data_IF_028289351774
#
_entry.id   IF_028289351774
#
_cell.length_a   1.000
_cell.length_b   1.000
_cell.length_c   1.000
_cell.angle_alpha   90.00
_cell.angle_beta   90.00
_cell.angle_gamma   90.00
#
_symmetry.space_group_name_H-M   'P 1'
#
loop_
_entity.id
_entity.type
_entity.pdbx_description
1 polymer ?
#
# COMPACT_ATOMS: atom_id res chain seq x y z
N UNK A 1 7.40 -10.00 2.34
CA UNK A 1 6.65 -10.70 2.16
C UNK A 1 5.98 -9.61 0.73
N UNK A 2 5.39 -9.41 -0.35
CA UNK A 2 4.62 -8.65 -0.68
C UNK A 2 3.43 -9.31 -1.61
N UNK A 3 2.19 -9.27 -1.91
CA UNK A 3 0.96 -9.73 -1.77
C UNK A 3 0.35 -8.88 -2.22
N UNK A 4 -1.40 -9.22 -2.93
CA UNK A 4 -1.86 -7.76 -3.75
C UNK A 4 -1.96 -8.59 -5.45
N UNK A 5 -1.20 -9.55 -5.78
CA UNK A 5 -1.60 -9.66 -7.21
C UNK A 5 -2.48 -9.46 -7.92
N UNK A 6 -3.43 -8.64 -7.88
CA UNK A 6 -4.55 -8.62 -8.82
C UNK A 6 -3.86 -8.00 -10.21
N UNK A 7 -4.71 -9.16 -11.15
CA UNK A 7 -4.76 -9.23 -12.53
C UNK A 7 -5.12 -7.48 -13.21
N UNK A 8 -3.92 -7.53 -13.74
CA UNK A 8 -4.09 -5.72 -14.01
C UNK A 8 -3.71 -4.66 -13.53
N UNK A 9 -2.93 -4.77 -12.14
CA UNK A 9 -2.49 -4.20 -11.41
C UNK A 9 -0.77 -3.85 -12.00
N UNK A 10 -0.19 -3.08 -11.66
CA UNK A 10 1.16 -3.03 -12.38
C UNK A 10 2.33 -3.28 -11.36
N UNK A 11 2.13 -4.73 -10.23
CA UNK A 11 2.40 -4.60 -9.05
C UNK A 11 4.39 -5.01 -9.32
N UNK A 12 4.12 -5.64 -10.76
CA UNK A 12 5.72 -6.15 -10.96
C UNK A 12 6.29 -4.78 -11.79
N UNK A 13 5.82 -4.00 -12.28
CA UNK A 13 6.50 -2.88 -12.59
C UNK A 13 6.96 -1.80 -11.72
N UNK A 14 5.88 -1.62 -10.66
CA UNK A 14 6.32 -1.07 -9.26
C UNK A 14 7.47 -1.68 -8.39
N UNK A 15 7.31 -3.11 -7.89
CA UNK A 15 8.51 -3.72 -7.64
C UNK A 15 9.59 -3.17 -8.50
N UNK A 16 9.77 -3.40 -9.97
CA UNK A 16 11.00 -3.36 -10.78
C UNK A 16 11.79 -1.80 -10.29
N UNK A 17 10.58 -0.96 -10.12
CA UNK A 17 11.31 0.42 -9.43
C UNK A 17 11.74 0.57 -8.28
N UNK A 18 11.62 -0.17 -7.82
CA UNK A 18 12.21 -0.33 -6.14
C UNK A 18 13.76 -1.21 -6.24
N UNK A 19 13.60 -1.92 -7.08
CA UNK A 19 14.79 -2.71 -7.35
C UNK A 19 15.98 -1.59 -8.07
N UNK A 20 15.64 -0.58 -8.84
CA UNK A 20 15.89 0.28 -9.69
C UNK A 20 16.61 1.21 -8.66
N UNK A 21 15.77 1.98 -7.61
CA UNK A 21 16.33 2.33 -6.81
C UNK A 21 17.47 1.46 -5.44
N UNK A 22 16.86 0.84 -4.90
CA UNK A 22 18.15 0.18 -4.55
C UNK A 22 19.14 -0.49 -5.16
N UNK A 23 19.12 -0.66 -6.59
CA UNK A 23 20.64 -0.04 -7.05
C UNK A 23 21.77 1.02 -7.10
N UNK A 24 20.33 1.87 -7.28
CA UNK A 24 21.08 3.45 -7.09
C UNK A 24 21.60 3.92 -5.64
N UNK A 25 21.33 3.16 -4.86
CA UNK A 25 21.47 3.45 -3.67
C UNK A 25 22.42 1.94 -3.03
N UNK A 26 23.05 1.79 -3.86
CA UNK A 26 23.89 0.71 -4.11
C UNK A 26 23.79 -0.68 -2.91
N UNK A 27 22.27 -1.31 -3.01
CA UNK A 27 21.32 -2.01 -2.10
C UNK A 27 21.09 -3.02 -3.27
N UNK A 28 21.33 -4.29 -2.71
CA UNK A 28 21.17 -5.27 -3.63
C UNK A 28 19.80 -5.41 -2.97
N UNK A 29 19.10 -5.49 -3.63
CA UNK A 29 17.35 -5.92 -3.18
C UNK A 29 16.94 -7.63 -4.17
N UNK A 30 17.29 -8.60 -3.59
CA UNK A 30 16.64 -10.16 -4.01
C UNK A 30 15.32 -9.82 -4.55
N UNK A 31 14.44 -10.33 -5.60
CA UNK A 31 13.21 -10.74 -5.71
C UNK A 31 13.11 -12.11 -5.96
N UNK A 32 12.10 -12.57 -5.54
CA UNK A 32 11.29 -14.14 -5.87
C UNK A 32 9.89 -13.58 -6.33
N UNK A 33 9.98 -14.08 -7.67
CA UNK A 33 8.15 -14.49 -8.14
C UNK A 33 7.43 -15.45 -8.01
N UNK A 34 6.85 -15.58 -7.10
CA UNK A 34 6.12 -17.20 -6.84
C UNK A 34 5.55 -17.54 -7.62
N UNK A 35 4.47 -16.70 -8.70
CA UNK A 35 3.96 -17.21 -9.56
C UNK A 35 4.41 -17.83 -10.91
N UNK A 36 6.14 -16.93 -11.05
CA UNK A 36 6.77 -17.76 -11.99
C UNK A 36 7.83 -19.38 -11.30
N UNK A 37 7.67 -18.92 -10.70
CA UNK A 37 8.61 -20.04 -9.91
C UNK A 37 7.42 -21.47 -10.01
N UNK A 38 5.80 -21.62 -9.70
CA UNK A 38 5.05 -22.43 -9.46
C UNK A 38 4.52 -22.97 -11.50
N UNK A 39 4.81 -21.90 -12.11
CA UNK A 39 4.36 -22.19 -13.55
C UNK A 39 5.57 -22.50 -14.14
N UNK A 40 7.04 -22.56 -13.53
CA UNK A 40 8.16 -22.97 -13.78
C UNK A 40 8.45 -21.69 -15.18
N UNK A 41 8.26 -20.07 -15.01
CA UNK A 41 8.60 -19.36 -15.58
C UNK A 41 7.52 -19.18 -16.91
N UNK A 42 6.60 -19.76 -16.44
CA UNK A 42 5.61 -19.73 -17.97
C UNK A 42 4.98 -21.06 -18.61
N UNK A 43 6.19 -21.65 -18.45
CA UNK A 43 6.17 -22.81 -19.05
C UNK A 43 5.09 -24.04 -18.95
N UNK A 44 4.30 -24.06 -17.76
CA UNK A 44 3.22 -24.44 -17.46
C UNK A 44 2.03 -23.08 -17.40
N UNK A 45 1.26 -22.98 -18.04
CA UNK A 45 0.05 -22.05 -17.56
C UNK A 45 -0.60 -22.37 -16.14
N UNK A 46 -0.75 -21.20 -15.89
CA UNK A 46 -1.26 -20.64 -14.31
C UNK A 46 -2.92 -21.08 -14.42
N UNK A 47 -3.33 -21.17 -15.32
CA UNK A 47 -4.76 -21.81 -15.16
C UNK A 47 -5.00 -23.61 -15.01
N UNK A 48 -3.97 -24.30 -15.75
CA UNK A 48 -3.59 -25.48 -15.33
C UNK A 48 -3.23 -26.08 -13.83
N UNK A 49 -2.25 -24.86 -13.56
CA UNK A 49 -2.38 -24.82 -11.81
C UNK A 49 -3.38 -24.70 -10.99
N UNK A 50 -4.38 -23.77 -11.35
CA UNK A 50 -5.75 -23.69 -10.80
C UNK A 50 -6.96 -24.37 -10.98
N UNK A 51 -6.63 -25.09 -12.12
CA UNK A 51 -7.59 -26.27 -12.33
C UNK A 51 -7.02 -27.41 -11.79
N UNK A 52 -6.41 -27.99 -10.90
CA UNK A 52 -5.53 -28.87 -10.58
C UNK A 52 -6.70 -29.34 -9.30
N UNK A 53 -5.96 -30.50 -8.60
CA UNK A 53 -6.35 -30.61 -6.87
C UNK A 53 -5.68 -30.37 -6.04
N UNK A 54 -6.64 -29.59 -4.98
CA UNK A 54 -6.11 -28.88 -4.12
C UNK A 54 -4.87 -29.32 -3.18
N UNK A 55 -5.04 -30.74 -3.29
CA UNK A 55 -3.43 -31.58 -2.79
C UNK A 55 -2.47 -31.25 -3.57
N UNK A 56 -2.75 -31.49 -5.17
CA UNK A 56 -1.51 -31.14 -5.85
C UNK A 56 -0.99 -29.75 -5.39
N UNK A 57 -2.08 -29.02 -5.78
CA UNK A 57 -1.81 -27.20 -5.83
C UNK A 57 -1.17 -26.63 -4.38
N UNK A 58 -1.36 -27.38 -3.40
CA UNK A 58 -0.65 -26.73 -2.09
C UNK A 58 0.29 -27.49 -2.01
N UNK A 59 1.35 -29.28 -2.30
CA UNK A 59 2.23 -29.33 -2.20
C UNK A 59 3.16 -28.36 -3.46
N UNK A 60 2.45 -27.95 -4.64
CA UNK A 60 3.31 -27.32 -5.50
C UNK A 60 3.93 -26.07 -4.96
N UNK A 61 2.56 -25.44 -4.32
CA UNK A 61 3.28 -23.84 -3.69
C UNK A 61 4.26 -24.46 -2.11
N UNK A 62 3.90 -25.30 -1.39
CA UNK A 62 4.75 -25.95 -0.43
C UNK A 62 6.01 -25.30 -0.45
N UNK A 63 6.16 -26.53 -1.43
CA UNK A 63 7.68 -27.08 -2.15
C UNK A 63 8.39 -25.84 -2.96
N UNK A 64 7.89 -24.89 -3.22
CA UNK A 64 8.20 -23.66 -4.13
C UNK A 64 8.62 -22.24 -2.86
N UNK A 65 8.23 -22.64 -1.72
CA UNK A 65 8.33 -21.95 -0.34
C UNK A 65 9.62 -22.11 0.39
N UNK A 66 9.35 -23.79 0.58
CA UNK A 66 10.47 -24.06 0.94
C UNK A 66 12.03 -23.83 0.43
N UNK A 67 11.69 -24.01 -1.22
CA UNK A 67 12.89 -23.77 -2.08
C UNK A 67 13.81 -21.95 -1.57
N UNK A 68 13.09 -21.34 -2.02
CA UNK A 68 12.51 -19.82 -1.67
C UNK A 68 13.31 -19.58 -0.30
N UNK A 69 12.98 -20.26 0.69
CA UNK A 69 13.62 -20.00 2.23
C UNK A 69 14.96 -20.52 2.49
N UNK A 70 15.49 -22.09 1.47
CA UNK A 70 16.40 -22.56 1.81
C UNK A 70 17.40 -21.66 0.69
N UNK A 71 16.83 -21.05 -0.32
CA UNK A 71 18.31 -20.18 -1.20
C UNK A 71 18.47 -18.59 -0.42
N UNK A 72 17.65 -18.06 0.29
CA UNK A 72 17.46 -16.66 1.07
C UNK A 72 18.41 -17.35 2.37
N UNK A 73 18.24 -18.22 3.17
CA UNK A 73 18.93 -19.05 4.43
C UNK A 73 20.78 -19.15 3.95
N UNK A 74 20.71 -19.91 2.51
CA UNK A 74 22.15 -20.17 2.02
C UNK A 74 22.68 -19.51 1.30
N UNK A 75 21.97 -18.42 0.95
CA UNK A 75 23.06 -17.04 0.38
C UNK A 75 22.95 -16.08 1.40
N UNK A 76 22.55 -16.57 2.51
CA UNK A 76 22.31 -15.06 3.81
C UNK A 76 21.91 -13.41 3.23
N UNK A 77 21.20 -13.75 2.61
CA UNK A 77 20.15 -12.50 1.69
C UNK A 77 19.76 -11.97 2.83
N UNK A 78 19.67 -10.96 2.43
CA UNK A 78 18.91 -9.35 3.84
C UNK A 78 17.58 -8.69 3.11
N UNK A 79 17.60 -8.19 2.02
CA UNK A 79 16.87 -7.11 1.44
C UNK A 79 16.40 -8.48 0.59
N UNK A 80 15.34 -8.50 0.73
CA UNK A 80 14.43 -9.41 0.10
C UNK A 80 13.30 -9.59 -0.10
N UNK A 81 12.31 -9.30 -1.77
CA UNK A 81 10.86 -9.35 -1.95
C UNK A 81 10.86 -10.23 -2.68
N UNK A 82 9.72 -11.55 -1.65
CA UNK A 82 8.73 -12.27 -2.15
C UNK A 82 7.59 -11.72 -2.62
N UNK A 83 7.32 -11.95 -3.87
CA UNK A 83 5.91 -11.28 -4.27
C UNK A 83 5.14 -12.52 -4.65
N UNK A 84 4.28 -12.77 -3.89
CA UNK A 84 2.84 -13.92 -3.81
C UNK A 84 2.05 -13.50 -4.10
N UNK A 85 1.07 -13.89 -4.13
CA UNK A 85 -0.76 -13.75 -4.04
C UNK A 85 -1.25 -14.62 -2.97
N UNK A 86 -1.85 -13.92 -2.09
CA UNK A 86 -2.61 -14.24 -1.07
C UNK A 86 -4.09 -15.04 -1.60
N UNK A 87 -4.72 -14.71 -3.19
CA UNK A 87 -5.61 -15.39 -3.92
C UNK A 87 -5.09 -15.23 -5.34
N UNK A 88 -5.78 -15.80 -6.18
CA UNK A 88 -6.16 -15.62 -7.55
C UNK A 88 -7.36 -15.98 -7.86
N UNK A 89 -7.96 -14.62 -8.63
CA UNK A 89 -9.10 -14.78 -9.04
C UNK A 89 -9.37 -15.77 -9.67
N UNK A 90 -10.28 -16.94 -10.05
CA UNK A 90 -10.20 -18.21 -11.20
C UNK A 90 -11.56 -18.67 -11.20
N UNK A 91 -12.29 -18.76 -12.60
CA UNK A 91 -13.63 -19.01 -12.50
C UNK A 91 -14.80 -18.31 -11.61
N UNK A 92 -14.54 -16.83 -11.23
CA UNK A 92 -15.15 -16.61 -10.23
C UNK A 92 -15.16 -16.98 -8.83
N UNK A 93 -14.19 -18.07 -8.82
CA UNK A 93 -13.42 -18.11 -7.57
C UNK A 93 -11.80 -17.47 -7.35
N UNK A 94 -11.93 -16.95 -6.13
CA UNK A 94 -10.86 -16.48 -5.74
C UNK A 94 -9.75 -18.33 -4.75
N UNK A 95 -9.11 -18.43 -5.93
CA UNK A 95 -8.54 -19.63 -5.41
C UNK A 95 -7.11 -19.05 -4.10
N UNK A 96 -7.70 -19.29 -2.57
CA UNK A 96 -6.63 -18.98 -2.11
C UNK A 96 -5.26 -19.71 -1.63
N UNK A 97 -4.13 -19.40 -1.82
CA UNK A 97 -2.91 -19.77 -1.16
C UNK A 97 -2.35 -19.86 0.35
N UNK A 98 -3.20 -20.81 1.03
CA UNK A 98 -3.25 -20.63 2.69
C UNK A 98 -2.00 -21.69 2.98
N UNK A 99 -1.24 -21.01 3.02
CA UNK A 99 0.43 -21.20 2.70
C UNK A 99 1.16 -20.44 4.52
N UNK A 100 0.22 -19.47 5.12
CA UNK A 100 0.80 -19.67 6.04
C UNK A 100 1.96 -20.19 7.33
N UNK A 101 1.36 -21.13 7.69
CA UNK A 101 2.24 -21.84 8.09
C UNK A 101 3.74 -22.34 7.73
N UNK A 102 4.19 -22.76 5.78
CA UNK A 102 5.23 -22.90 5.75
C UNK A 102 5.64 -21.39 4.98
N UNK A 103 4.85 -20.65 5.12
CA UNK A 103 5.71 -19.15 5.41
C UNK A 103 6.30 -19.04 6.37
N UNK A 104 5.38 -18.84 7.39
CA UNK A 104 6.25 -18.46 8.55
C UNK A 104 7.75 -19.95 8.48
N UNK A 105 7.59 -20.87 8.32
CA UNK A 105 8.57 -21.76 8.77
C UNK A 105 9.94 -21.72 7.96
N UNK A 106 9.45 -21.49 6.74
CA UNK A 106 11.02 -21.53 5.55
C UNK A 106 10.44 -20.43 5.06
N UNK A 107 9.83 -19.08 4.86
CA UNK A 107 10.59 -18.28 4.46
C UNK A 107 10.56 -17.10 5.46
N UNK A 108 9.87 -16.83 6.73
CA UNK A 108 10.16 -16.24 7.83
C UNK A 108 10.24 -14.90 7.66
N UNK A 109 8.73 -13.84 7.23
CA UNK A 109 9.40 -12.58 6.59
C UNK A 109 9.15 -11.56 8.21
N UNK A 110 9.63 -10.89 8.09
CA UNK A 110 9.93 -10.21 8.75
C UNK A 110 8.69 -8.56 8.75
N UNK A 111 7.96 -8.69 7.63
CA UNK A 111 6.69 -7.92 7.44
C UNK A 111 5.58 -8.45 5.81
N UNK A 112 4.87 -7.87 6.05
CA UNK A 112 4.08 -8.35 4.61
C UNK A 112 3.54 -7.00 4.60
N UNK A 113 3.54 -6.67 3.04
CA UNK A 113 2.83 -5.53 2.24
C UNK A 113 2.06 -6.45 1.50
N UNK A 114 0.87 -5.99 1.31
CA UNK A 114 -0.38 -5.79 0.26
C UNK A 114 -0.45 -4.09 -0.48
N UNK A 115 -0.13 -5.11 -2.13
CA UNK A 115 0.00 -3.86 -2.89
C UNK A 115 -1.49 -3.72 -3.29
N UNK A 116 -2.18 -2.64 -3.48
CA UNK A 116 -3.73 -2.11 -4.38
C UNK A 116 -3.63 -1.35 -5.59
N UNK A 117 -3.96 -1.28 -5.83
CA UNK A 117 -4.51 0.51 -7.36
C UNK A 117 -5.91 0.36 -7.11
N UNK A 118 -6.16 1.27 -8.34
CA UNK A 118 -7.18 2.13 -8.80
C UNK A 118 -8.21 1.25 -9.37
N UNK A 119 -9.34 0.63 -9.07
CA UNK A 119 -10.51 -0.21 -9.05
C UNK A 119 -10.44 -0.04 -10.91
N UNK A 120 -10.76 1.19 -11.24
CA UNK A 120 -11.10 1.29 -12.75
C UNK A 120 -9.81 1.88 -13.54
N UNK A 121 -8.63 1.67 -12.95
CA UNK A 121 -7.49 1.56 -13.62
C UNK A 121 -7.27 -0.44 -14.01
N UNK A 122 -7.59 -0.86 -12.59
CA UNK A 122 -7.54 -2.45 -12.93
C UNK A 122 -8.07 -2.66 -13.93
N UNK A 123 -9.40 -2.66 -13.80
CA UNK A 123 -10.90 -2.84 -14.95
C UNK A 123 -10.32 -2.62 -16.53
N UNK A 124 -9.72 -1.09 -16.60
CA UNK A 124 -9.26 -0.78 -18.12
C UNK A 124 -8.27 -1.80 -18.74
N UNK A 125 -7.38 -2.01 -17.58
CA UNK A 125 -6.25 -3.19 -18.29
C UNK A 125 -6.91 -4.43 -18.33
N UNK A 126 -7.59 -4.93 -17.56
CA UNK A 126 -8.27 -6.25 -17.48
C UNK A 126 -9.00 -6.43 -19.00
N UNK A 127 -9.56 -4.97 -19.79
CA UNK A 127 -10.05 -4.78 -20.82
C UNK A 127 -9.35 -4.55 -21.73
N UNK A 128 -7.93 -3.72 -21.44
CA UNK A 128 -7.35 -3.92 -22.77
C UNK A 128 -5.93 -4.61 -22.48
N UNK A 129 -5.52 -6.24 -22.55
CA UNK A 129 -4.72 -6.39 -22.00
C UNK A 129 -3.56 -6.36 -23.19
N UNK A 130 -2.54 -5.46 -22.76
CA UNK A 130 -1.29 -4.97 -23.47
C UNK A 130 -0.64 -6.26 -24.20
N UNK A 131 -0.69 -7.51 -23.62
CA UNK A 131 0.34 -8.89 -23.72
C UNK A 131 -0.57 -9.85 -24.00
N UNK A 132 0.16 -10.89 -25.21
CA UNK A 132 -0.77 -11.93 -25.34
C UNK A 132 -0.69 -12.99 -24.42
N UNK A 133 -0.73 -12.48 -23.29
CA UNK A 133 -0.77 -13.25 -21.74
C UNK A 133 -2.35 -14.53 -21.62
N UNK A 134 -2.64 -15.43 -22.03
CA UNK A 134 -3.45 -16.53 -22.01
C UNK A 134 -4.23 -15.85 -20.74
N UNK A 135 -3.88 -15.82 -19.58
CA UNK A 135 -4.40 -15.79 -18.21
C UNK A 135 -5.38 -14.63 -18.22
N UNK A 136 -4.89 -13.27 -18.99
CA UNK A 136 -5.35 -12.17 -18.85
C UNK A 136 -6.79 -12.08 -19.62
N UNK A 137 -6.34 -13.15 -21.26
CA UNK A 137 -7.52 -13.22 -22.45
C UNK A 137 -8.49 -13.86 -21.49
N UNK A 138 -8.49 -14.83 -20.65
CA UNK A 138 -9.47 -15.58 -20.04
C UNK A 138 -10.36 -14.61 -19.05
N UNK A 139 -9.25 -14.21 -18.01
CA UNK A 139 -9.78 -12.73 -17.39
C UNK A 139 -10.65 -11.81 -18.22
N UNK A 140 -10.39 -10.98 -19.33
CA UNK A 140 -11.04 -10.46 -20.01
C UNK A 140 -12.70 -10.56 -20.72
N UNK A 141 -12.43 -12.20 -20.56
CA UNK A 141 -13.60 -12.90 -21.41
C UNK A 141 -14.77 -13.13 -20.49
N UNK A 142 -14.27 -13.34 -18.76
CA UNK A 142 -15.42 -12.41 -17.61
C UNK A 142 -15.86 -11.52 -17.51
N UNK A 143 -15.87 -10.22 -18.33
CA UNK A 143 -15.71 -9.01 -17.74
C UNK A 143 -16.37 -8.36 -16.77
N UNK A 144 -15.06 -8.40 -15.24
CA UNK A 144 -15.23 -8.09 -14.05
C UNK A 144 -15.75 -6.49 -14.46
N UNK A 145 -17.02 -6.80 -12.86
CA UNK A 145 -17.27 -5.08 -12.75
C UNK A 145 -16.29 -4.50 -11.37
N UNK A 146 -16.54 -3.21 -11.10
CA UNK A 146 -15.78 -2.49 -10.40
C UNK A 146 -15.94 -3.44 -8.46
N UNK A 147 -17.27 -4.07 -8.83
CA UNK A 147 -17.43 -4.45 -6.99
C UNK A 147 -16.77 -5.83 -7.13
N UNK A 148 -16.94 -6.80 -8.28
CA UNK A 148 -15.88 -8.02 -8.28
C UNK A 148 -14.72 -7.23 -8.13
N UNK A 149 -13.88 -6.65 -8.30
CA UNK A 149 -12.33 -6.29 -8.74
C UNK A 149 -12.26 -5.50 -7.15
N UNK A 150 -13.12 -4.51 -6.54
CA UNK A 150 -12.89 -4.41 -5.36
C UNK A 150 -13.02 -5.58 -4.35
N UNK A 151 -13.85 -6.51 -4.53
CA UNK A 151 -13.81 -7.51 -3.63
C UNK A 151 -12.74 -8.70 -3.46
N UNK A 152 -12.28 -8.41 -4.83
CA UNK A 152 -11.14 -9.18 -5.43
C UNK A 152 -9.43 -9.01 -4.25
N UNK A 153 -9.94 -7.64 -4.08
CA UNK A 153 -8.81 -6.81 -3.79
C UNK A 153 -8.69 -6.71 -2.03
N UNK A 154 -10.26 -6.63 -1.64
CA UNK A 154 -9.95 -6.92 0.13
C UNK A 154 -9.98 -8.62 0.37
N UNK A 155 -10.45 -9.49 -0.40
CA UNK A 155 -9.88 -10.57 0.14
C UNK A 155 -8.33 -10.54 -0.15
N UNK A 156 -7.70 -10.11 -1.02
CA UNK A 156 -6.21 -10.20 -1.11
C UNK A 156 -5.53 -9.92 0.33
N UNK A 157 -6.10 -8.70 0.70
CA UNK A 157 -5.73 -7.79 1.78
C UNK A 157 -6.55 -8.23 3.67
N UNK A 158 -7.42 -8.87 3.40
CA UNK A 158 -7.69 -9.44 4.50
C UNK A 158 -6.93 -10.71 4.86
N UNK A 159 -6.56 -11.77 3.30
CA UNK A 159 -6.23 -13.10 4.15
C UNK A 159 -5.01 -12.52 4.44
N UNK A 160 -3.74 -11.59 3.92
CA UNK A 160 -2.31 -11.07 3.87
C UNK A 160 -2.52 -10.98 5.26
N UNK A 161 -3.63 -9.99 6.04
CA UNK A 161 -3.64 -10.02 7.44
C UNK A 161 -3.82 -10.76 7.85
N UNK A 162 -4.78 -11.70 7.74
CA UNK A 162 -4.72 -13.07 8.44
C UNK A 162 -2.85 -13.86 8.57
N UNK A 163 -2.89 -13.58 7.84
CA UNK A 163 -0.97 -14.34 7.86
C UNK A 163 -0.50 -13.23 8.39
N UNK A 164 -0.04 -12.20 8.57
CA UNK A 164 0.37 -11.63 8.89
C UNK A 164 0.41 -11.66 10.82
N UNK A 165 -0.99 -11.51 11.26
CA UNK A 165 -1.25 -11.59 12.82
C UNK A 165 -0.99 -13.30 13.35
N UNK A 166 -0.89 -14.26 12.03
CA UNK A 166 -0.39 -15.81 12.61
C UNK A 166 1.21 -15.83 12.83
N UNK A 167 1.93 -15.17 11.95
CA UNK A 167 3.00 -14.98 12.25
C UNK A 167 3.75 -13.95 13.28
N UNK A 168 3.11 -13.09 14.02
CA UNK A 168 3.03 -12.17 14.52
C UNK A 168 4.11 -10.94 14.23
N UNK A 169 3.67 -10.66 13.00
CA UNK A 169 4.60 -9.45 12.12
C UNK A 169 3.72 -8.50 11.51
N UNK A 170 4.45 -7.28 11.29
CA UNK A 170 3.62 -6.12 10.90
C UNK A 170 2.90 -6.13 9.46
N UNK A 171 1.90 -5.89 9.18
CA UNK A 171 0.61 -5.68 8.07
C UNK A 171 1.05 -4.30 7.37
N UNK A 172 0.77 -3.97 6.09
CA UNK A 172 1.14 -2.92 5.42
C UNK A 172 0.37 -2.72 4.46
N UNK A 173 -0.34 -1.60 3.93
CA UNK A 173 -1.43 -1.74 2.39
C UNK A 173 -0.62 -0.14 1.92
N UNK A 174 -0.28 -0.40 0.26
CA UNK A 174 0.56 0.68 -0.01
C UNK A 174 -0.12 0.33 -1.65
N UNK A 175 -0.22 1.63 -2.40
CA UNK A 175 -0.79 1.68 -3.67
C UNK A 175 0.61 1.76 -4.56
N UNK A 176 0.33 0.90 -5.61
CA UNK A 176 1.67 0.73 -6.64
C UNK A 176 1.66 2.57 -7.33
N UNK A 177 0.62 3.29 -7.03
CA UNK A 177 0.74 4.63 -7.50
C UNK A 177 1.41 5.23 -6.38
N UNK A 178 1.98 4.72 -4.90
CA UNK A 178 2.91 5.71 -4.13
C UNK A 178 4.43 5.51 -5.11
N UNK A 179 5.24 6.56 -4.57
CA UNK A 179 6.82 6.40 -4.70
C UNK A 179 7.77 5.42 -4.47
N UNK A 180 8.37 4.84 -5.28
CA UNK A 180 8.55 3.39 -5.18
C UNK A 180 9.84 3.76 -3.69
N UNK A 181 10.36 4.13 -3.51
CA UNK A 181 10.39 4.64 -1.85
C UNK A 181 9.79 3.98 -0.50
N UNK A 182 8.90 3.96 -0.93
CA UNK A 182 7.96 3.51 0.28
C UNK A 182 8.22 2.01 0.20
N UNK A 183 8.13 1.55 -0.38
CA UNK A 183 8.60 -0.04 -0.22
C UNK A 183 9.35 -0.70 -0.08
N UNK A 184 10.92 0.30 -0.83
CA UNK A 184 11.93 0.23 -0.55
C UNK A 184 12.45 0.49 0.71
N UNK A 185 11.90 1.51 1.35
CA UNK A 185 12.42 1.92 3.18
C UNK A 185 11.80 0.67 3.92
N UNK A 186 10.91 -0.18 3.56
CA UNK A 186 10.09 -1.12 4.34
C UNK A 186 11.08 -2.39 4.21
N UNK A 187 11.93 -2.50 2.64
CA UNK A 187 12.57 -3.88 2.92
C UNK A 187 13.89 -3.44 3.08
N UNK A 188 14.14 -2.16 2.84
CA UNK A 188 16.20 -1.91 3.65
C UNK A 188 16.16 -1.55 4.93
N UNK A 189 15.27 -1.03 5.95
CA UNK A 189 15.41 -0.61 7.04
C UNK A 189 14.84 -0.95 8.04
N UNK A 190 15.14 -1.47 9.19
CA UNK A 190 14.39 -2.66 9.95
C UNK A 190 13.37 -1.34 10.84
N UNK A 191 12.10 -1.71 10.67
CA UNK A 191 11.03 -1.23 11.45
C UNK A 191 11.18 0.55 11.20
N UNK A 192 11.08 0.97 9.87
CA UNK A 192 10.63 2.35 9.49
C UNK A 192 9.69 2.74 10.59
N UNK A 193 9.60 4.12 10.66
CA UNK A 193 8.44 4.83 10.82
C UNK A 193 7.27 5.06 10.06
N UNK A 194 5.92 4.44 9.97
CA UNK A 194 5.12 4.63 8.70
C UNK A 194 4.08 5.25 8.88
N UNK A 195 3.80 5.98 8.44
CA UNK A 195 2.98 7.21 8.71
C UNK A 195 2.06 7.25 7.34
N UNK A 196 0.58 7.65 7.71
CA UNK A 196 -0.62 8.24 7.23
C UNK A 196 -0.50 9.65 6.93
N UNK A 197 -0.78 10.25 5.81
CA UNK A 197 -0.38 11.55 5.35
C UNK A 197 -2.16 12.20 5.44
N UNK A 198 -3.00 12.52 6.05
CA UNK A 198 -4.33 12.88 6.01
C UNK A 198 -4.47 14.72 5.71
N UNK A 199 -5.31 15.12 4.72
CA UNK A 199 -5.09 16.14 4.55
C UNK A 199 -6.51 16.24 3.57
N UNK A 200 -7.05 17.42 3.10
CA UNK A 200 -8.14 17.53 2.14
C UNK A 200 -8.04 17.77 1.06
N UNK A 201 -8.10 16.59 0.27
CA UNK A 201 -8.51 16.74 -1.16
C UNK A 201 -9.12 17.61 -1.84
N UNK A 202 -10.77 17.38 -1.55
CA UNK A 202 -11.39 18.01 -1.93
C UNK A 202 -11.45 19.63 -2.24
N UNK A 203 -11.19 20.35 -1.52
CA UNK A 203 -10.91 21.54 -0.96
C UNK A 203 -9.65 22.62 -1.18
N UNK A 204 -8.73 21.67 -1.88
CA UNK A 204 -7.15 22.05 -2.11
C UNK A 204 -7.03 23.20 -3.22
N UNK A 205 -6.80 23.99 -2.90
CA UNK A 205 -6.37 25.05 -4.29
C UNK A 205 -4.69 24.81 -4.71
N UNK A 206 -4.31 25.26 -5.92
CA UNK A 206 -3.31 24.54 -6.63
C UNK A 206 -1.98 24.62 -5.87
N UNK A 207 -2.17 26.45 -5.16
CA UNK A 207 -1.02 26.57 -4.17
C UNK A 207 -0.76 25.45 -3.02
N UNK A 208 -1.95 25.64 -1.81
CA UNK A 208 -1.92 24.31 -1.02
C UNK A 208 -1.97 23.28 -1.01
N UNK A 209 -1.91 22.62 -2.41
CA UNK A 209 -1.62 21.46 -3.00
C UNK A 209 -0.48 21.34 -2.93
N UNK A 210 0.20 22.30 -3.40
CA UNK A 210 2.07 22.48 -3.52
C UNK A 210 2.46 22.80 -2.27
N UNK A 211 1.57 22.97 -1.22
CA UNK A 211 2.41 23.37 0.43
C UNK A 211 1.91 21.80 1.31
N UNK A 212 1.28 21.52 0.78
CA UNK A 212 1.20 20.05 1.29
C UNK A 212 1.95 18.93 0.60
N UNK A 213 2.19 18.73 -0.61
CA UNK A 213 2.98 18.11 -1.09
C UNK A 213 4.93 18.16 -0.51
N UNK A 214 4.57 19.50 -0.30
CA UNK A 214 6.14 19.88 0.26
C UNK A 214 6.46 19.30 1.40
N UNK A 215 5.14 19.36 2.26
CA UNK A 215 5.24 19.21 3.71
C UNK A 215 5.53 17.27 3.35
N UNK A 216 4.84 16.55 2.82
CA UNK A 216 4.77 15.01 2.60
C UNK A 216 5.93 14.86 1.99
N UNK A 217 6.65 15.66 0.87
CA UNK A 217 8.08 15.01 0.51
C UNK A 217 9.02 15.35 1.88
N UNK A 218 8.90 16.58 2.72
CA UNK A 218 9.73 16.52 3.54
C UNK A 218 9.78 15.39 4.75
N UNK A 219 8.44 14.84 5.01
CA UNK A 219 7.89 13.97 5.84
C UNK A 219 8.73 12.40 5.68
N UNK A 220 8.90 12.43 4.25
CA UNK A 220 9.41 11.22 3.70
C UNK A 220 10.86 10.71 3.87
N UNK A 221 11.76 12.16 4.60
CA UNK A 221 12.89 11.86 4.85
C UNK A 221 12.87 11.31 6.58
N UNK A 222 11.80 11.09 6.89
CA UNK A 222 11.54 10.59 8.54
C UNK A 222 10.72 9.25 8.49
N UNK A 223 9.65 9.67 7.58
CA UNK A 223 9.31 7.88 7.71
C UNK A 223 8.94 7.79 5.57
N UNK A 224 7.87 5.99 5.88
CA UNK A 224 7.29 5.35 5.07
C UNK A 224 5.71 6.13 4.77
N UNK A 225 5.59 6.95 3.78
CA UNK A 225 4.33 7.57 3.91
C UNK A 225 3.44 6.37 3.21
N UNK A 226 2.14 6.77 3.74
CA UNK A 226 0.93 6.09 3.13
C UNK A 226 0.04 7.43 2.68
N UNK A 227 -0.11 7.44 1.37
CA UNK A 227 -0.89 9.24 0.23
C UNK A 227 -1.97 8.43 0.04
N UNK A 228 -3.57 9.05 0.08
CA UNK A 228 -4.64 8.49 -0.23
C UNK A 228 -4.75 9.24 -1.80
N UNK A 229 -3.80 10.06 -2.01
CA UNK A 229 -3.85 10.55 -3.08
C UNK A 229 -3.26 9.78 -4.30
N UNK A 230 -2.55 8.61 -3.77
CA UNK A 230 -1.74 7.61 -5.04
C UNK A 230 -2.57 7.03 -5.58
N UNK A 231 -3.84 6.35 -5.31
CA UNK A 231 -4.78 6.08 -5.82
C UNK A 231 -6.15 6.67 -6.66
N UNK A 232 -6.49 7.94 -5.91
CA UNK A 232 -7.67 8.51 -6.29
C UNK A 232 -7.63 9.37 -7.62
N UNK A 233 -6.54 9.26 -8.52
CA UNK A 233 -6.67 9.94 -9.24
C UNK A 233 -7.19 9.63 -10.96
N UNK A 234 -8.04 10.52 -10.69
CA UNK A 234 -9.48 10.18 -11.85
C UNK A 234 -10.66 9.96 -11.64
N UNK A 235 -11.30 10.10 -10.67
CA UNK A 235 -12.61 9.89 -10.25
C UNK A 235 -13.40 10.45 -11.36
N UNK A 236 -13.62 10.11 -12.49
CA UNK A 236 -14.64 10.75 -13.13
C UNK A 236 -15.90 9.54 -12.95
N UNK A 237 -16.85 9.44 -12.38
CA UNK A 237 -18.17 8.93 -11.94
C UNK A 237 -18.97 9.27 -12.89
N UNK A 238 -19.12 9.93 -14.05
CA UNK A 238 -19.76 10.23 -15.29
C UNK A 238 -19.67 8.77 -15.96
N UNK A 239 -21.06 7.95 -16.13
CA UNK A 239 -21.14 6.72 -16.76
C UNK A 239 -20.91 5.45 -15.42
N UNK A 240 -20.67 5.49 -14.55
CA UNK A 240 -20.40 4.72 -13.87
C UNK A 240 -21.87 4.18 -13.23
N UNK A 241 -22.77 3.12 -13.19
CA UNK A 241 -23.65 2.85 -12.11
C UNK A 241 -23.87 2.93 -10.54
N UNK A 242 -24.86 3.41 -10.45
CA UNK A 242 -24.94 3.32 -8.67
C UNK A 242 -24.69 2.98 -8.08
N UNK A 243 -25.22 1.26 -8.28
CA UNK A 243 -24.38 0.11 -7.78
C UNK A 243 -23.13 0.35 -7.10
N UNK A 244 -22.41 0.54 -8.00
CA UNK A 244 -20.48 0.59 -8.59
C UNK A 244 -20.13 1.73 -7.57
N UNK A 245 -21.01 2.76 -7.93
CA UNK A 245 -20.46 4.03 -6.33
C UNK A 245 -20.80 3.83 -5.52
N UNK A 246 -21.82 3.09 -4.92
CA UNK A 246 -21.73 2.32 -3.50
C UNK A 246 -20.85 1.87 -2.83
N UNK A 247 -20.60 0.49 -3.67
CA UNK A 247 -19.38 -0.10 -3.68
C UNK A 247 -18.09 0.80 -3.45
N UNK A 248 -17.94 1.59 -4.71
CA UNK A 248 -16.68 2.34 -4.50
C UNK A 248 -16.55 3.18 -3.21
N UNK A 249 -17.88 3.68 -3.01
CA UNK A 249 -17.43 4.93 -1.46
C UNK A 249 -17.44 3.89 -0.37
N UNK A 250 -17.93 2.74 -0.88
CA UNK A 250 -17.54 2.08 1.15
C UNK A 250 -16.51 1.44 1.05
N UNK A 251 -15.71 0.56 0.26
CA UNK A 251 -14.19 -0.25 -0.27
C UNK A 251 -13.30 1.29 0.36
N UNK A 252 -13.27 2.83 -0.32
CA UNK A 252 -12.90 4.08 0.08
C UNK A 252 -12.73 4.25 1.11
N UNK A 253 -13.75 4.42 1.73
CA UNK A 253 -14.00 4.41 3.33
C UNK A 253 -13.05 3.11 4.00
N UNK A 254 -13.41 2.28 3.67
CA UNK A 254 -12.61 0.90 4.41
C UNK A 254 -11.49 0.71 4.62
N UNK A 255 -10.88 1.25 3.03
CA UNK A 255 -9.29 1.38 2.82
C UNK A 255 -8.54 2.29 3.33
N UNK A 256 -8.86 3.73 3.54
CA UNK A 256 -8.31 4.95 4.19
C UNK A 256 -8.61 4.44 6.26
N UNK A 257 -10.06 4.23 6.21
CA UNK A 257 -9.80 3.96 7.22
C UNK A 257 -9.35 2.77 8.36
N UNK A 258 -9.44 1.59 7.39
CA UNK A 258 -8.91 0.36 8.17
C UNK A 258 -7.88 -0.73 7.43
N UNK A 259 -7.24 0.08 6.40
CA UNK A 259 -6.31 -0.44 5.56
C UNK A 259 -4.90 0.14 5.60
N UNK A 260 -5.37 1.95 6.09
CA UNK A 260 -4.08 2.78 5.95
C UNK A 260 -3.77 2.84 7.46
N UNK A 261 -5.23 3.93 7.80
CA UNK A 261 -5.10 4.54 9.33
C UNK A 261 -4.51 3.24 9.93
N UNK A 262 -5.54 2.25 10.63
CA UNK A 262 -5.66 0.91 11.16
C UNK A 262 -4.07 0.22 11.48
N UNK A 263 -3.17 0.53 10.18
CA UNK A 263 -2.28 -0.07 9.82
C UNK A 263 -0.87 0.39 9.72
N UNK A 264 -0.99 2.11 10.09
CA UNK A 264 0.52 2.98 10.05
C UNK A 264 0.59 3.18 11.72
N UNK A 265 1.97 3.53 11.73
CA UNK A 265 2.21 3.95 13.12
C UNK A 265 1.74 5.31 13.65
N UNK A 266 1.64 6.36 13.04
CA UNK A 266 0.92 7.29 12.86
C UNK A 266 0.18 8.60 11.94
N UNK A 267 -0.61 8.64 12.10
CA UNK A 267 -1.69 10.07 11.09
C UNK A 267 -1.14 11.29 11.63
N UNK A 268 -0.18 11.77 10.23
CA UNK A 268 0.08 13.35 10.12
C UNK A 268 -0.97 13.95 9.63
N UNK A 269 -2.07 14.81 10.15
CA UNK A 269 -3.19 15.95 9.52
C UNK A 269 -2.30 17.06 9.46
N UNK A 270 -2.45 17.38 8.10
CA UNK A 270 -1.69 18.22 7.44
C UNK A 270 -2.72 19.46 6.95
N UNK A 271 -3.49 20.30 7.85
CA UNK A 271 -4.81 21.61 7.10
C UNK A 271 -3.80 22.93 6.85
N UNK A 272 -3.17 23.08 5.65
CA UNK A 272 -2.69 24.06 5.72
C UNK A 272 -3.75 25.59 5.92
N UNK A 273 -4.75 25.52 6.12
CA UNK A 273 -5.84 26.65 5.78
C UNK A 273 -6.61 27.06 7.36
N UNK A 274 -5.98 28.34 7.51
CA UNK A 274 -5.86 29.28 8.84
C UNK A 274 -7.68 29.28 9.55
N UNK A 275 -8.37 29.35 8.29
CA UNK A 275 -10.65 29.73 8.43
C UNK A 275 -11.11 28.85 7.81
N UNK A 276 -10.51 28.85 6.22
CA UNK A 276 -11.25 27.84 5.61
C UNK A 276 -10.66 27.12 4.22
N UNK A 277 -11.05 26.30 3.49
CA UNK A 277 -12.44 25.58 4.49
C UNK A 277 -11.95 24.86 5.87
N UNK A 278 -13.32 24.10 6.60
CA UNK A 278 -12.95 23.34 7.78
C UNK A 278 -12.31 22.27 7.82
N UNK A 279 -11.65 22.05 8.85
CA UNK A 279 -11.30 20.35 8.71
C UNK A 279 -12.40 19.54 7.79
N UNK A 280 -11.75 19.10 7.26
CA UNK A 280 -12.95 17.99 6.04
C UNK A 280 -13.08 16.45 7.21
N UNK A 281 -14.47 16.21 6.77
CA UNK A 281 -15.03 15.40 7.68
C UNK A 281 -14.46 13.35 7.30
N UNK A 282 -13.74 13.45 6.41
CA UNK A 282 -12.88 12.42 6.19
C UNK A 282 -11.53 12.77 6.91
N UNK A 283 -10.74 13.55 6.89
CA UNK A 283 -9.63 13.77 7.70
C UNK A 283 -10.39 13.99 10.14
N UNK A 284 -11.07 14.22 9.57
CA UNK A 284 -11.77 14.16 11.08
C UNK A 284 -12.13 12.67 11.46
N UNK A 285 -12.63 12.16 10.89
CA UNK A 285 -12.85 10.02 10.90
C UNK A 285 -11.39 9.57 10.87
N UNK A 286 -10.61 10.03 10.22
CA UNK A 286 -9.32 9.23 10.09
C UNK A 286 -8.57 9.69 11.28
N UNK A 287 -8.55 10.66 12.12
CA UNK A 287 -7.71 11.30 12.99
C UNK A 287 -8.82 10.58 14.67
N UNK A 288 -9.87 10.41 14.37
CA UNK A 288 -11.48 9.80 15.29
C UNK A 288 -10.89 7.73 15.64
N UNK A 289 -10.62 7.58 14.41
CA UNK A 289 -10.27 5.50 14.20
C UNK A 289 -8.63 5.70 14.79
N UNK A 290 -7.56 6.68 14.30
CA UNK A 290 -6.27 6.74 14.35
C UNK A 290 -6.66 6.67 15.85
N UNK A 291 -6.93 7.31 16.80
CA UNK A 291 -7.69 7.45 18.33
C UNK A 291 -7.83 6.07 18.81
N UNK A 292 -8.87 4.99 17.57
CA UNK A 292 -9.17 4.25 18.43
C UNK A 292 -8.30 2.95 18.50
N UNK A 293 -7.70 3.13 17.40
CA UNK A 293 -5.78 1.95 16.66
C UNK A 293 -4.74 2.55 17.90
N UNK A 294 -5.27 3.72 18.72
CA UNK A 294 -3.85 3.84 19.59
C UNK A 294 -2.55 4.22 18.64
N UNK A 295 -3.02 5.17 17.62
CA UNK A 295 -1.97 5.02 16.44
C UNK A 295 -1.50 6.74 17.27
N UNK A 296 -0.30 6.79 16.85
CA UNK A 296 0.12 8.34 17.28
C UNK A 296 -0.85 9.53 16.44
N UNK A 297 -0.93 10.73 16.73
CA UNK A 297 -1.79 11.57 16.10
C UNK A 297 -1.11 13.03 16.12
N UNK A 298 -0.30 13.74 15.10
CA UNK A 298 0.10 15.14 14.76
C UNK A 298 -0.79 15.74 13.69
N UNK A 299 -0.74 17.21 14.35
CA UNK A 299 -1.39 18.02 13.16
C UNK A 299 -0.87 19.46 12.68
N UNK A 300 -0.89 19.58 11.60
CA UNK A 300 -0.05 20.98 11.38
C UNK A 300 -1.03 21.78 10.87
N UNK A 301 -1.40 22.81 11.44
CA UNK A 301 -3.40 23.45 11.45
C UNK A 301 -2.59 25.18 11.70
N UNK A 302 -2.22 26.18 10.92
CA UNK A 302 -1.94 27.49 11.26
C UNK A 302 -3.10 27.77 12.02
N UNK A 303 -2.85 29.07 13.13
CA UNK A 303 -3.60 29.58 13.89
C UNK A 303 -5.06 30.28 13.54
N UNK A 304 -6.08 30.07 14.13
CA UNK A 304 -7.17 30.68 14.26
C UNK A 304 -8.34 30.19 14.68
N UNK A 305 -8.22 29.20 16.73
CA UNK A 305 -9.30 29.29 17.09
C UNK A 305 -9.47 27.13 17.27
N UNK A 306 -8.60 27.21 17.96
CA UNK A 306 -8.17 25.18 18.43
C UNK A 306 -9.76 25.34 19.30
N UNK A 307 -10.83 24.17 18.58
CA UNK A 307 -11.63 23.89 19.38
C UNK A 307 -11.02 22.78 20.48
N UNK A 308 -11.44 22.82 21.33
CA UNK A 308 -11.15 21.78 22.48
C UNK A 308 -11.05 20.21 22.52
N UNK A 309 -12.01 19.97 21.19
CA UNK A 309 -12.04 18.94 20.41
C UNK A 309 -10.86 18.48 19.46
N UNK A 310 -10.27 20.14 19.27
CA UNK A 310 -9.05 19.20 18.94
C UNK A 310 -7.97 18.76 18.89
N UNK A 311 -7.84 19.79 20.61
CA UNK A 311 -6.63 19.93 21.56
C UNK A 311 -6.71 18.88 22.45
N UNK A 312 -7.82 18.37 23.05
CA UNK A 312 -8.38 17.28 23.86
C UNK A 312 -8.89 16.03 23.49
N UNK A 313 -8.99 16.16 21.99
CA UNK A 313 -9.94 14.70 21.75
C UNK A 313 -9.24 14.04 20.52
N UNK A 314 -8.73 14.91 19.63
CA UNK A 314 -8.27 14.09 18.29
C UNK A 314 -6.75 14.06 18.13
N UNK A 315 -6.10 15.28 18.80
CA UNK A 315 -4.32 15.41 18.87
C UNK A 315 -4.29 15.30 20.35
N UNK A 316 -2.86 14.78 20.42
CA UNK A 316 -2.30 14.73 21.64
C UNK A 316 -1.70 15.69 22.41
N UNK A 317 -1.84 15.85 23.29
CA UNK A 317 -0.60 17.08 23.55
C UNK A 317 0.92 17.12 23.45
N UNK A 318 0.87 18.53 23.03
CA UNK A 318 2.11 18.45 22.21
C UNK A 318 2.20 18.27 20.96
N UNK A 319 1.52 17.52 20.26
CA UNK A 319 1.39 16.98 18.80
C UNK A 319 0.77 18.17 18.34
N UNK A 320 0.23 19.27 18.61
CA UNK A 320 -0.52 20.07 17.49
C UNK A 320 0.97 21.13 17.25
N UNK A 321 0.60 21.61 16.05
CA UNK A 321 2.01 22.81 15.40
C UNK A 321 1.45 23.60 14.66
N UNK A 322 1.49 24.83 14.59
CA UNK A 322 1.19 25.98 13.90
C UNK A 322 1.99 25.94 12.65
N UNK A 323 2.96 25.73 12.61
CA UNK A 323 3.69 25.69 11.29
C UNK A 323 4.55 23.95 10.89
N UNK A 324 4.90 23.71 9.67
CA UNK A 324 5.80 22.26 9.42
C UNK A 324 7.10 22.84 9.80
N UNK A 325 7.91 23.94 10.00
CA UNK A 325 8.89 24.04 10.75
C UNK A 325 9.28 23.53 12.36
N UNK A 326 7.82 24.01 13.41
CA UNK A 326 7.57 23.61 14.63
C UNK A 326 7.72 21.92 14.26
N UNK A 327 6.60 21.42 13.40
CA UNK A 327 6.40 19.74 13.19
C UNK A 327 7.89 19.24 13.23
N UNK A 328 8.73 19.76 12.22
CA UNK A 328 10.14 18.72 11.75
C UNK A 328 10.78 19.48 13.28
N UNK A 329 11.04 20.71 13.51
CA UNK A 329 11.83 20.37 14.80
C UNK A 329 11.25 19.29 15.48
N UNK A 330 9.99 19.11 16.00
CA UNK A 330 9.69 18.47 17.52
C UNK A 330 10.28 17.17 16.94
N UNK A 331 10.08 16.51 15.19
CA UNK A 331 10.62 15.03 15.12
C UNK A 331 12.09 15.28 15.63
N UNK A 332 13.05 16.18 15.19
CA UNK A 332 14.41 16.07 15.21
C UNK A 332 15.14 16.36 16.97
N UNK A 333 14.24 16.94 17.63
CA UNK A 333 14.43 17.52 18.94
C UNK A 333 14.04 16.76 20.07
N UNK A 334 12.93 16.56 19.68
CA UNK A 334 11.86 15.95 20.58
C UNK A 334 12.02 14.28 20.22
N UNK A 335 11.10 14.02 19.35
CA UNK A 335 11.08 12.52 19.10
C UNK A 335 12.16 12.04 18.55
N UNK A 336 13.23 12.25 18.32
CA UNK A 336 14.86 12.44 17.55
C UNK A 336 14.98 11.18 16.26
N UNK A 337 14.04 11.28 15.98
CA UNK A 337 13.80 10.25 14.58
C UNK A 337 14.74 10.36 13.37
N UNK A 338 14.81 9.40 13.13
CA UNK A 338 16.26 9.34 12.30
C UNK A 338 15.66 9.52 10.80
N UNK A 339 16.51 10.50 10.14
CA UNK A 339 16.09 10.56 8.84
C UNK A 339 16.92 9.44 7.80
N UNK A 340 16.49 9.10 6.61
CA UNK A 340 16.73 8.77 5.79
C UNK A 340 18.17 9.27 5.20
N UNK A 341 18.82 8.70 4.64
CA UNK A 341 19.79 9.53 4.19
C UNK A 341 19.97 9.48 2.35
N UNK A 342 19.49 7.80 2.66
CA UNK A 342 19.52 7.36 0.52
C UNK A 342 18.61 8.03 -0.53
N UNK A 343 19.32 8.00 -1.38
CA UNK A 343 18.64 8.41 -2.64
C UNK A 343 16.61 8.46 -2.32
N UNK A 344 16.18 8.99 -2.54
CA UNK A 344 14.44 9.31 -2.36
C UNK A 344 13.78 9.91 -4.26
N UNK A 345 12.87 8.61 -4.55
CA UNK A 345 12.23 9.32 -5.47
C UNK A 345 10.84 10.01 -5.31
N UNK A 346 11.04 11.29 -5.16
CA UNK A 346 9.78 11.61 -5.08
C UNK A 346 8.83 11.95 -6.03
N UNK A 347 7.42 12.07 -5.57
CA UNK A 347 6.38 11.90 -6.29
C UNK A 347 5.85 13.27 -7.49
N UNK A 348 6.78 14.46 -7.45
CA UNK A 348 6.34 15.08 -8.06
C UNK A 348 7.74 15.39 -9.37
N UNK A 349 8.45 14.18 -9.68
CA UNK A 349 9.00 14.05 -10.41
C UNK A 349 8.32 13.22 -11.58
N UNK A 350 6.93 12.07 -11.04
CA UNK A 350 6.26 11.39 -12.25
C UNK A 350 5.09 12.81 -12.87
N UNK A 351 4.70 13.85 -12.87
CA UNK A 351 3.98 14.49 -13.21
C UNK A 351 4.18 15.57 -13.99
N UNK A 352 5.71 15.50 -14.62
CA UNK A 352 6.29 16.20 -15.38
C UNK A 352 4.70 15.91 -17.18
N UNK A 353 4.08 16.76 -17.37
CA UNK A 353 3.43 16.83 -18.63
C UNK A 353 3.71 15.61 -19.64
N UNK A 354 2.21 15.24 -19.72
CA UNK A 354 1.67 14.69 -21.54
C UNK A 354 0.79 15.30 -21.53
#
# INVERSE_FOLDING_TARGET
LVTGMVAGMDDAEYIRKVVALGHRNHREIKVYNTVDDFTKAGKKPLERLLGTTDYVFELTREREYEKIGYEIFRNNQRDVIIRAPATVEWNRINRKFKDQRIIRDFIKPDLIVTLIDAEWSIKQKLENPQASDPFLKALKERNHNLYEILSWMNEEVSLSEDWARYMGIPHYVIAVGEPPEALYKLVTHPNPWVVYASYSMSYGTPEKRKEINRIIHQLRRYAVIVDPQSIEIGQNFDGVPVSDRESIYAYTVHRDLHWYVGKVHAVVAIHPYPERPPLSTGMMDELGHARDYMKARYMIFPRGGFSPFTTDSYIEKGHLFETAGEFFQYLEEVEKRPKFTDELELQGEFFQEN
#
